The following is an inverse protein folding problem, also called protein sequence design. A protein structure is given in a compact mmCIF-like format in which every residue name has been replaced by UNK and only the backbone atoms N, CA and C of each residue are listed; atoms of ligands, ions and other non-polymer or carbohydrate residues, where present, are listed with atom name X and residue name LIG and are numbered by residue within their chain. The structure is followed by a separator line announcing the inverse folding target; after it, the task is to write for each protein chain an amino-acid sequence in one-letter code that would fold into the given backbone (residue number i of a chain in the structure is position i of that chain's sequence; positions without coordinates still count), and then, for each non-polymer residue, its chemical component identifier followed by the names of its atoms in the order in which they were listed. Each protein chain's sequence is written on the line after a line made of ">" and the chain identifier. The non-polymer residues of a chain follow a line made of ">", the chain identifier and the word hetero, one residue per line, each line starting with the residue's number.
data_IF_626542903867
#
_entry.id   IF_626542903867
#
_cell.length_a   1.000
_cell.length_b   1.000
_cell.length_c   1.000
_cell.angle_alpha   90.00
_cell.angle_beta   90.00
_cell.angle_gamma   90.00
#
_symmetry.space_group_name_H-M   'P 1'
#
loop_
_entity.id
_entity.type
_entity.pdbx_description
1 polymer ?
#
# COMPACT_ATOMS: atom_id res chain seq x y z
N UNK A 1 -31.00 -24.29 -6.99
CA UNK A 1 -29.12 -24.46 -6.94
C UNK A 1 -28.82 -23.92 -5.85
N UNK A 2 -27.58 -24.90 -5.47
CA UNK A 2 -27.13 -24.28 -3.97
C UNK A 2 -26.53 -23.52 -4.13
N UNK A 3 -26.34 -21.98 -3.37
CA UNK A 3 -25.73 -21.08 -3.29
C UNK A 3 -24.28 -21.10 -3.64
N UNK A 4 -23.96 -22.06 -3.08
CA UNK A 4 -22.33 -22.37 -3.31
C UNK A 4 -21.95 -22.79 -4.12
N UNK A 5 -22.78 -23.35 -5.14
CA UNK A 5 -22.63 -23.47 -6.78
C UNK A 5 -22.33 -22.52 -7.67
N UNK A 6 -23.55 -21.47 -7.07
CA UNK A 6 -23.73 -19.97 -7.65
C UNK A 6 -22.67 -19.01 -7.77
N UNK A 7 -21.97 -19.57 -6.51
CA UNK A 7 -20.52 -18.56 -5.81
C UNK A 7 -19.55 -19.28 -6.68
N UNK A 8 -19.36 -20.34 -7.18
CA UNK A 8 -18.62 -21.36 -7.64
C UNK A 8 -18.78 -20.61 -9.36
N UNK A 9 -19.35 -20.86 -9.43
CA UNK A 9 -19.55 -20.45 -11.13
C UNK A 9 -19.19 -19.06 -11.43
N UNK A 10 -19.83 -18.45 -10.49
CA UNK A 10 -19.15 -17.00 -10.54
C UNK A 10 -17.88 -16.53 -10.43
N UNK A 11 -16.71 -17.06 -9.62
CA UNK A 11 -15.30 -17.41 -9.31
C UNK A 11 -14.94 -17.65 -10.54
N UNK A 12 -15.26 -18.73 -10.87
CA UNK A 12 -14.32 -19.76 -12.47
C UNK A 12 -14.66 -18.52 -13.67
N UNK A 13 -15.80 -18.00 -13.67
CA UNK A 13 -15.99 -17.23 -14.73
C UNK A 13 -15.15 -15.58 -14.64
N UNK A 14 -15.02 -15.47 -13.37
CA UNK A 14 -14.08 -14.38 -13.04
C UNK A 14 -12.59 -14.55 -13.56
N UNK A 15 -12.31 -15.89 -13.09
CA UNK A 15 -10.86 -16.11 -13.38
C UNK A 15 -10.46 -16.69 -14.86
N UNK A 16 -11.69 -17.42 -15.15
CA UNK A 16 -11.35 -16.82 -16.43
C UNK A 16 -11.67 -15.77 -18.11
N UNK A 17 -12.24 -14.84 -17.07
CA UNK A 17 -11.93 -13.66 -17.89
C UNK A 17 -10.24 -12.89 -17.97
N UNK A 18 -9.97 -12.90 -16.08
CA UNK A 18 -8.64 -12.96 -16.36
C UNK A 18 -7.49 -13.40 -16.93
N UNK A 19 -7.57 -14.82 -17.09
CA UNK A 19 -6.78 -15.51 -18.00
C UNK A 19 -6.77 -15.03 -19.36
N UNK A 20 -8.16 -15.06 -20.34
CA UNK A 20 -8.58 -14.31 -21.34
C UNK A 20 -8.07 -13.68 -21.71
N UNK A 21 -8.07 -12.23 -20.84
CA UNK A 21 -7.56 -11.13 -20.84
C UNK A 21 -6.78 -10.16 -19.45
N UNK A 22 -5.86 -10.67 -19.43
CA UNK A 22 -4.93 -10.31 -17.88
C UNK A 22 -4.59 -8.60 -18.06
N UNK A 23 -5.06 -8.21 -16.94
CA UNK A 23 -4.22 -7.14 -16.12
C UNK A 23 -2.83 -6.94 -15.69
N UNK A 24 -2.13 -6.85 -16.18
CA UNK A 24 -0.60 -6.80 -15.89
C UNK A 24 -0.25 -5.62 -15.45
N UNK A 25 0.24 -5.76 -13.58
CA UNK A 25 0.59 -5.10 -13.07
C UNK A 25 2.29 -5.36 -12.59
N UNK A 26 2.84 -3.80 -12.94
CA UNK A 26 4.39 -3.59 -12.98
C UNK A 26 4.46 -3.61 -11.52
N UNK A 27 5.37 -4.09 -10.66
CA UNK A 27 5.95 -3.80 -9.15
C UNK A 27 6.34 -2.47 -9.35
N UNK A 28 6.03 -1.57 -8.21
CA UNK A 28 6.03 -0.50 -7.98
C UNK A 28 7.42 -0.29 -7.35
N UNK A 29 8.03 -1.31 -6.68
CA UNK A 29 9.49 -0.98 -6.16
C UNK A 29 10.67 -0.98 -7.02
N UNK A 30 11.53 -0.11 -6.94
CA UNK A 30 12.55 0.09 -7.27
C UNK A 30 13.39 -0.88 -7.64
N UNK A 31 13.88 -1.49 -8.88
CA UNK A 31 14.63 -2.44 -9.03
C UNK A 31 13.85 -3.70 -9.11
N UNK A 32 12.60 -4.02 -8.78
CA UNK A 32 12.14 -5.35 -8.84
C UNK A 32 11.48 -4.70 -10.17
N UNK A 33 12.05 -6.14 -11.33
CA UNK A 33 11.08 -6.08 -12.70
C UNK A 33 9.97 -7.29 -12.50
N UNK A 34 9.54 -7.68 -11.26
CA UNK A 34 8.10 -8.52 -10.87
C UNK A 34 7.41 -7.87 -11.28
N UNK A 35 5.99 -9.13 -12.16
CA UNK A 35 4.99 -8.66 -12.54
C UNK A 35 4.07 -9.69 -12.02
N UNK A 36 2.88 -8.88 -11.69
CA UNK A 36 1.68 -9.86 -11.18
C UNK A 36 0.45 -9.75 -12.04
N UNK A 37 -0.31 -10.74 -12.31
CA UNK A 37 -1.61 -10.41 -12.87
C UNK A 37 -2.80 -10.35 -11.79
N UNK A 38 -3.59 -9.18 -12.29
CA UNK A 38 -4.79 -8.84 -11.29
C UNK A 38 -5.88 -9.52 -11.60
N UNK A 39 -6.24 -10.71 -10.60
CA UNK A 39 -7.41 -11.18 -10.14
C UNK A 39 -8.52 -10.73 -10.36
N UNK A 40 -8.64 -9.52 -10.40
CA UNK A 40 -10.09 -8.58 -10.81
C UNK A 40 -10.89 -8.73 -9.66
N UNK A 41 -10.80 -9.67 -8.55
CA UNK A 41 -11.60 -9.67 -6.93
C UNK A 41 -12.02 -8.14 -6.26
N UNK A 42 -11.36 -6.95 -6.94
CA UNK A 42 -11.80 -5.79 -6.62
C UNK A 42 -11.02 -5.22 -4.87
N UNK A 43 -9.68 -6.52 -4.60
CA UNK A 43 -9.10 -5.93 -3.09
C UNK A 43 -8.35 -5.22 -3.98
N UNK A 44 -7.89 -3.89 -3.08
CA UNK A 44 -6.88 -2.44 -3.31
C UNK A 44 -5.32 -3.29 -3.05
N UNK A 45 -5.29 -4.16 -2.34
CA UNK A 45 -4.10 -4.20 -2.12
C UNK A 45 -3.43 -5.82 -3.22
N UNK A 46 -2.07 -5.78 -3.34
CA UNK A 46 -1.36 -6.64 -4.15
C UNK A 46 0.09 -6.85 -2.99
N UNK A 47 0.86 -8.11 -3.53
CA UNK A 47 1.96 -8.40 -3.37
C UNK A 47 2.37 -8.83 -4.47
N UNK A 48 3.80 -8.22 -4.34
CA UNK A 48 5.16 -8.80 -5.50
C UNK A 48 5.09 -10.27 -5.61
N UNK A 49 5.34 -11.07 -6.31
CA UNK A 49 5.71 -12.25 -6.47
C UNK A 49 6.85 -12.16 -6.49
N UNK A 50 7.81 -11.73 -6.27
CA UNK A 50 9.15 -11.39 -6.06
C UNK A 50 10.13 -11.11 -5.11
N UNK A 51 9.72 -10.52 -4.49
CA UNK A 51 9.92 -9.56 -3.33
C UNK A 51 8.82 -9.84 -2.16
N UNK A 52 7.66 -10.29 -2.19
CA UNK A 52 6.80 -10.32 -1.55
C UNK A 52 6.49 -9.31 -0.53
N UNK A 53 6.64 -7.94 -1.15
CA UNK A 53 6.35 -6.99 -0.56
C UNK A 53 4.64 -6.21 -0.85
N UNK A 54 3.73 -6.03 -0.26
CA UNK A 54 2.63 -5.40 -0.04
C UNK A 54 2.47 -4.05 -0.65
N UNK A 55 1.51 -3.84 -1.42
CA UNK A 55 1.06 -2.20 -1.99
C UNK A 55 -0.37 -1.92 -2.42
N UNK A 56 -0.59 -0.95 -2.38
CA UNK A 56 -1.77 -0.85 -2.94
C UNK A 56 -1.78 -0.31 -4.42
N UNK A 57 -2.75 -0.65 -5.26
CA UNK A 57 -2.78 -0.77 -6.50
C UNK A 57 -3.09 1.10 -6.52
N UNK A 58 -3.92 1.54 -6.62
CA UNK A 58 -4.31 3.12 -6.92
C UNK A 58 -2.87 4.07 -6.33
N UNK A 59 -2.06 3.85 -5.17
CA UNK A 59 -0.99 5.05 -4.55
C UNK A 59 0.17 4.52 -4.79
N UNK A 60 0.61 2.98 -4.91
CA UNK A 60 1.74 2.16 -5.16
C UNK A 60 2.49 2.11 -3.98
N UNK A 61 1.97 2.71 -2.80
CA UNK A 61 2.11 2.23 -1.27
C UNK A 61 1.42 1.81 -0.23
N UNK A 62 1.81 1.10 0.78
CA UNK A 62 1.21 0.46 1.91
C UNK A 62 1.14 1.32 2.80
N UNK A 63 -0.24 1.67 3.10
CA UNK A 63 -0.88 2.76 4.10
C UNK A 63 -1.95 2.21 4.62
N UNK A 64 -1.76 1.49 6.60
CA UNK A 64 -2.90 0.99 6.98
C UNK A 64 -3.66 1.68 7.73
N UNK A 65 -4.44 1.55 7.38
CA UNK A 65 -5.68 2.14 7.71
C UNK A 65 -6.29 3.72 7.17
N UNK A 66 -5.47 4.49 6.36
CA UNK A 66 -4.98 5.33 5.52
C UNK A 66 -6.09 5.43 4.34
N UNK A 67 -6.66 5.96 3.80
CA UNK A 67 -7.09 6.33 2.39
C UNK A 67 -5.81 6.50 1.55
N UNK A 68 -5.41 6.21 0.00
CA UNK A 68 -4.44 6.78 -0.54
C UNK A 68 -4.47 8.07 -0.56
N UNK A 69 -5.79 9.09 -0.40
CA UNK A 69 -5.44 10.60 -0.88
C UNK A 69 -4.90 11.16 0.88
N UNK A 70 -5.27 10.33 1.98
CA UNK A 70 -4.99 11.07 3.13
C UNK A 70 -3.38 10.60 3.10
N UNK A 71 -2.78 9.93 3.03
CA UNK A 71 -1.71 9.55 2.97
C UNK A 71 -0.85 10.24 1.95
N UNK A 72 -1.03 10.69 0.54
CA UNK A 72 -0.56 11.27 -0.42
C UNK A 72 -0.38 12.64 0.26
N UNK A 73 -1.23 13.18 0.92
CA UNK A 73 -1.68 14.85 1.59
C UNK A 73 -0.41 14.75 2.76
N UNK A 74 -0.28 13.52 3.52
CA UNK A 74 0.38 13.65 5.08
C UNK A 74 1.90 13.58 4.23
N UNK A 75 2.21 12.73 3.65
CA UNK A 75 3.59 12.92 2.42
C UNK A 75 3.96 14.30 1.53
N UNK A 76 3.22 15.05 1.08
CA UNK A 76 3.28 16.40 0.83
C UNK A 76 3.79 17.22 1.86
N UNK A 77 2.80 17.20 2.97
CA UNK A 77 3.47 17.89 4.00
C UNK A 77 4.37 17.45 5.00
N UNK A 78 5.01 16.44 5.23
CA UNK A 78 5.70 16.15 5.74
C UNK A 78 7.50 16.55 4.93
N UNK A 79 7.29 16.89 3.43
CA UNK A 79 8.62 17.33 2.55
C UNK A 79 8.13 18.92 2.83
N UNK A 80 7.40 19.60 2.65
CA UNK A 80 7.52 20.61 3.39
C UNK A 80 8.15 21.18 4.35
N UNK A 81 7.61 20.46 5.48
CA UNK A 81 8.13 20.49 6.89
C UNK A 81 9.67 20.33 7.00
N UNK A 82 9.98 19.11 6.51
CA UNK A 82 11.44 19.05 6.40
C UNK A 82 12.20 19.90 5.70
N UNK A 83 11.81 20.32 4.65
CA UNK A 83 12.40 21.23 3.89
C UNK A 83 12.64 22.85 4.79
N UNK A 84 11.76 23.35 5.35
CA UNK A 84 11.53 24.60 6.13
C UNK A 84 12.74 24.37 7.10
N UNK A 85 12.71 22.81 7.72
CA UNK A 85 13.40 22.43 9.15
C UNK A 85 14.80 22.67 8.74
N UNK A 86 15.52 22.07 7.52
CA UNK A 86 16.53 21.65 6.95
C UNK A 86 17.33 22.10 6.04
N UNK A 87 16.21 23.33 5.12
CA UNK A 87 17.01 24.06 4.59
C UNK A 87 17.82 23.73 2.57
N UNK A 88 16.85 23.59 2.24
CA UNK A 88 16.77 23.43 0.44
C UNK A 88 17.67 23.14 0.18
N UNK A 89 17.79 21.34 -0.36
CA UNK A 89 18.59 20.46 -1.17
C UNK A 89 19.78 20.29 -0.85
N UNK A 90 19.68 18.58 -1.03
CA UNK A 90 20.85 17.69 -1.47
C UNK A 90 19.79 16.52 -2.02
N UNK A 91 20.33 16.21 -3.35
CA UNK A 91 19.73 14.94 -3.76
C UNK A 91 20.54 14.53 -2.80
N UNK A 92 20.05 13.21 -2.05
CA UNK A 92 20.29 11.81 -1.54
C UNK A 92 18.93 11.64 -1.45
N UNK A 93 18.11 10.74 -2.46
CA UNK A 93 17.46 9.86 -2.66
C UNK A 93 18.63 8.77 -2.48
N UNK A 94 18.41 7.70 -1.28
CA UNK A 94 18.68 6.37 -1.19
C UNK A 94 19.72 7.08 0.42
N UNK A 95 18.90 6.51 1.52
CA UNK A 95 19.32 5.60 2.28
C UNK A 95 19.05 5.83 3.95
N UNK A 96 17.64 5.32 4.16
CA UNK A 96 17.10 5.19 5.96
C UNK A 96 15.55 4.38 5.61
N UNK A 97 15.90 3.01 4.71
CA UNK A 97 14.90 2.14 4.85
C UNK A 97 15.18 1.05 6.68
N UNK A 98 16.66 1.12 6.69
CA UNK A 98 16.66 0.65 8.53
C UNK A 98 16.79 0.99 9.79
N UNK A 99 16.46 2.63 9.53
CA UNK A 99 16.08 3.24 10.52
C UNK A 99 14.53 3.44 11.49
N UNK A 100 13.71 2.90 10.37
CA UNK A 100 12.53 3.19 10.99
C UNK A 100 11.64 1.63 11.69
N UNK A 101 12.43 1.03 11.56
CA UNK A 101 11.84 -0.63 12.56
C UNK A 101 11.71 -0.82 13.75
N UNK A 102 13.18 -0.08 14.41
CA UNK A 102 13.27 0.31 15.71
C UNK A 102 12.71 1.57 16.12
N UNK A 103 12.26 2.74 15.56
CA UNK A 103 11.46 4.12 16.30
C UNK A 103 9.92 3.36 15.88
N UNK A 104 9.44 2.25 14.82
CA UNK A 104 8.61 1.55 15.05
C UNK A 104 7.76 1.43 16.09
N UNK A 105 8.36 0.38 16.67
CA UNK A 105 8.08 -0.28 17.91
C UNK A 105 8.11 0.34 18.62
N UNK A 106 8.64 1.37 19.20
CA UNK A 106 8.88 2.39 20.05
C UNK A 106 7.57 3.55 20.14
N UNK A 107 6.75 4.07 19.12
CA UNK A 107 6.21 4.22 18.67
C UNK A 107 4.68 3.86 19.04
N UNK A 108 4.45 2.50 18.65
CA UNK A 108 3.58 1.55 18.77
C UNK A 108 3.66 1.12 20.72
N UNK A 109 4.19 1.45 21.48
CA UNK A 109 4.24 1.21 23.08
C UNK A 109 3.61 2.31 23.68
N UNK A 110 3.56 3.48 22.53
CA UNK A 110 3.25 4.92 23.50
C UNK A 110 1.99 5.39 22.73
N UNK A 111 1.37 4.44 22.64
CA UNK A 111 -0.64 4.38 21.81
C UNK A 111 -1.42 4.27 22.79
N UNK A 112 -1.65 5.05 24.24
CA UNK A 112 -2.33 5.05 25.41
C UNK A 112 -3.71 5.74 24.49
N UNK A 113 -5.19 5.05 25.03
CA UNK A 113 -6.08 4.65 24.58
C UNK A 113 -6.64 6.12 24.29
N UNK A 114 -6.36 7.17 24.86
CA UNK A 114 -6.92 8.19 25.45
C UNK A 114 -7.22 8.91 23.89
N UNK A 115 -5.95 9.00 22.80
CA UNK A 115 -6.51 9.55 21.75
C UNK A 115 -6.75 9.44 20.60
N UNK A 116 -7.64 8.38 20.87
CA UNK A 116 -8.89 7.98 19.13
C UNK A 116 -9.88 8.86 19.92
N UNK A 117 -10.07 9.56 20.93
CA UNK A 117 -11.14 10.16 20.80
C UNK A 117 -11.15 11.89 20.01
N UNK A 118 -10.32 12.39 19.52
CA UNK A 118 -9.97 13.54 19.36
C UNK A 118 -10.43 13.65 17.41
N UNK A 119 -10.69 12.52 16.95
CA UNK A 119 -10.60 12.75 15.40
C UNK A 119 -12.34 12.40 15.22
N UNK A 120 -13.44 12.42 15.82
CA UNK A 120 -14.94 12.14 15.53
C UNK A 120 -15.62 13.43 16.28
N UNK A 121 -15.10 14.90 16.47
CA UNK A 121 -16.07 15.66 16.34
C UNK A 121 -16.43 16.93 15.67
#
# INVERSE_FOLDING_TARGET
>A
MPVDFLIRVRDASRLMKVLAAPLVIDCPFMDCMGKLIDDQQGYPIRACPEWWELFYVNCKYLHFGMTCEIYQFSRQLNLIYWQQQYGGYGDELEEEEEGEEEERNSMFKNFDESQVLFLLR
#
